data_IF_244090453930
#
_entry.id   IF_244090453930
#
_cell.length_a   1.000
_cell.length_b   1.000
_cell.length_c   1.000
_cell.angle_alpha   90.00
_cell.angle_beta   90.00
_cell.angle_gamma   90.00
#
_symmetry.space_group_name_H-M   'P 1'
#
loop_
_entity.id
_entity.type
_entity.pdbx_description
1 polymer ?
#
# COMPACT_ATOMS: atom_id res chain seq x y z
N UNK A 1 22.22 23.44 26.65
CA UNK A 1 21.69 23.24 24.78
C UNK A 1 21.57 21.90 25.02
N UNK A 2 21.91 20.81 25.18
CA UNK A 2 22.17 19.25 24.88
C UNK A 2 20.70 18.74 25.20
N UNK A 3 19.88 19.48 26.33
CA UNK A 3 18.66 19.25 26.86
C UNK A 3 17.33 19.36 25.96
N UNK A 4 17.82 20.69 24.82
CA UNK A 4 16.27 21.13 23.95
C UNK A 4 16.40 19.63 22.95
N UNK A 5 17.42 19.41 22.62
CA UNK A 5 18.03 18.47 21.34
C UNK A 5 17.44 16.94 21.50
N UNK A 6 17.18 16.80 22.75
CA UNK A 6 16.83 15.28 22.94
C UNK A 6 15.36 15.10 23.99
N UNK A 7 14.52 16.34 23.89
CA UNK A 7 12.94 16.27 24.68
C UNK A 7 13.03 16.44 25.63
N UNK A 8 13.97 16.58 26.60
CA UNK A 8 14.64 16.70 27.79
C UNK A 8 14.03 15.70 28.60
N UNK A 9 14.43 14.43 27.89
CA UNK A 9 14.03 13.08 28.59
C UNK A 9 15.30 12.56 29.15
N UNK A 10 15.92 12.46 30.31
CA UNK A 10 16.99 11.57 30.93
C UNK A 10 18.09 11.02 30.42
N UNK A 11 19.27 10.79 30.63
CA UNK A 11 20.47 10.26 29.94
C UNK A 11 20.14 8.70 30.21
N UNK A 12 19.91 8.28 30.76
CA UNK A 12 19.13 6.72 31.33
C UNK A 12 17.97 6.14 30.29
N UNK A 13 17.39 7.20 30.16
CA UNK A 13 15.91 7.14 29.48
C UNK A 13 16.44 6.93 27.74
N UNK A 14 17.17 7.93 27.24
CA UNK A 14 17.64 7.74 26.21
C UNK A 14 18.43 6.41 26.18
N UNK A 15 19.37 5.89 27.07
CA UNK A 15 20.38 4.71 26.37
C UNK A 15 18.98 3.40 26.89
N UNK A 16 18.36 3.43 27.35
CA UNK A 16 17.12 2.25 27.61
C UNK A 16 16.52 2.36 26.10
N UNK A 17 16.70 3.62 25.39
CA UNK A 17 15.59 3.97 24.03
C UNK A 17 16.54 3.11 23.01
N UNK A 18 18.03 4.09 23.18
CA UNK A 18 18.85 2.93 22.08
C UNK A 18 19.25 1.76 22.42
N UNK A 19 19.05 1.06 23.79
CA UNK A 19 19.49 -0.63 23.63
C UNK A 19 18.81 -0.93 23.29
N UNK A 20 17.28 -0.46 22.91
CA UNK A 20 16.19 -1.23 23.09
C UNK A 20 15.80 -1.55 21.38
N UNK A 21 16.48 -0.36 20.61
CA UNK A 21 16.20 -0.10 18.94
C UNK A 21 17.33 -1.14 18.36
N UNK A 22 18.47 -0.73 19.43
CA UNK A 22 19.56 -1.70 18.99
C UNK A 22 19.11 -3.19 18.83
N UNK A 23 18.25 -3.88 20.08
CA UNK A 23 18.21 -4.92 20.31
C UNK A 23 16.92 -5.18 19.31
N UNK A 24 15.83 -4.81 18.89
CA UNK A 24 15.08 -4.78 17.64
C UNK A 24 16.04 -5.04 16.25
N UNK A 25 17.14 -4.23 15.95
CA UNK A 25 17.78 -4.58 14.72
C UNK A 25 18.49 -5.27 15.06
N UNK A 26 19.08 -5.95 15.71
CA UNK A 26 20.21 -7.25 15.84
C UNK A 26 19.23 -8.34 16.16
N UNK A 27 17.68 -7.85 17.08
CA UNK A 27 17.26 -9.58 16.61
C UNK A 27 16.51 -9.79 15.06
N UNK A 28 16.15 -8.58 14.27
CA UNK A 28 15.75 -8.60 13.07
C UNK A 28 17.39 -9.30 11.83
N UNK A 29 18.54 -9.01 12.44
CA UNK A 29 19.42 -8.94 11.50
C UNK A 29 20.33 -10.25 11.61
N UNK A 30 20.15 -10.71 12.86
CA UNK A 30 21.28 -11.94 13.12
C UNK A 30 20.39 -12.83 14.01
N UNK A 31 19.35 -13.17 14.69
CA UNK A 31 18.56 -14.22 15.74
C UNK A 31 18.40 -15.43 15.25
N UNK A 32 17.66 -15.14 13.98
CA UNK A 32 17.21 -16.49 13.02
C UNK A 32 18.79 -17.13 12.50
N UNK A 33 19.77 -16.34 12.00
CA UNK A 33 21.09 -17.22 11.48
C UNK A 33 22.01 -17.68 13.13
N UNK A 34 22.34 -16.78 13.80
CA UNK A 34 23.10 -17.16 14.54
C UNK A 34 22.12 -18.60 15.90
N UNK A 35 20.94 -18.07 15.36
CA UNK A 35 20.18 -19.08 16.71
C UNK A 35 20.40 -20.65 15.28
N UNK A 36 20.16 -20.52 14.04
CA UNK A 36 20.15 -21.82 13.61
C UNK A 36 21.51 -22.13 13.80
N UNK A 37 22.89 -21.08 13.44
CA UNK A 37 24.30 -21.95 13.37
C UNK A 37 24.47 -22.27 15.11
N UNK A 38 23.67 -21.66 16.38
CA UNK A 38 23.71 -22.59 17.64
C UNK A 38 23.23 -23.96 18.00
N UNK A 39 22.05 -23.88 17.33
CA UNK A 39 21.55 -25.44 16.39
C UNK A 39 22.84 -26.37 16.05
N UNK A 40 23.31 -25.93 14.85
CA UNK A 40 23.92 -27.11 14.19
C UNK A 40 25.19 -27.39 15.17
N UNK A 41 25.91 -26.35 15.74
CA UNK A 41 26.98 -26.41 16.23
C UNK A 41 26.76 -27.84 17.39
N UNK A 42 25.59 -27.20 18.68
CA UNK A 42 25.26 -28.34 19.73
C UNK A 42 25.09 -29.31 18.97
N UNK A 43 24.34 -29.90 17.87
CA UNK A 43 24.39 -30.84 17.58
C UNK A 43 25.57 -31.76 17.09
N UNK A 44 26.81 -31.51 17.45
CA UNK A 44 27.73 -31.72 17.49
C UNK A 44 28.88 -31.89 18.74
N UNK A 45 28.15 -31.64 19.85
CA UNK A 45 28.19 -31.34 21.31
C UNK A 45 27.80 -32.77 22.01
N UNK A 46 27.88 -33.12 23.61
CA UNK A 46 27.14 -33.33 24.53
C UNK A 46 26.13 -32.98 24.95
N UNK A 47 25.60 -31.42 23.90
CA UNK A 47 24.53 -31.05 24.25
C UNK A 47 23.42 -31.58 22.80
N UNK A 48 23.84 -32.51 22.28
CA UNK A 48 22.88 -33.00 20.65
C UNK A 48 21.53 -33.02 21.31
N UNK A 49 21.12 -33.23 22.20
CA UNK A 49 19.68 -33.46 22.45
C UNK A 49 18.72 -32.38 22.51
N UNK A 50 19.06 -31.48 23.01
CA UNK A 50 18.59 -30.00 22.66
C UNK A 50 17.96 -29.46 21.38
N UNK A 51 19.09 -29.62 20.51
CA UNK A 51 18.50 -29.13 19.06
C UNK A 51 17.93 -30.07 18.28
N UNK A 52 17.89 -31.44 18.68
CA UNK A 52 17.35 -32.84 18.28
C UNK A 52 16.08 -32.82 18.66
N UNK A 53 15.51 -32.15 19.96
CA UNK A 53 14.20 -32.34 20.37
C UNK A 53 13.75 -30.94 19.32
N UNK A 54 14.25 -29.51 19.54
CA UNK A 54 13.71 -28.19 19.05
C UNK A 54 13.53 -28.85 17.50
N UNK A 55 14.48 -29.52 16.85
CA UNK A 55 13.86 -29.63 15.39
C UNK A 55 12.64 -30.78 14.78
N UNK A 56 13.05 -31.63 15.73
CA UNK A 56 11.25 -32.44 15.85
C UNK A 56 10.59 -31.82 16.35
N UNK A 57 10.48 -30.25 17.11
CA UNK A 57 9.56 -29.96 17.42
C UNK A 57 9.25 -29.21 16.37
N UNK A 58 9.73 -28.27 15.84
CA UNK A 58 9.63 -27.66 14.56
C UNK A 58 8.98 -28.37 13.29
N UNK A 59 9.86 -29.13 12.97
CA UNK A 59 9.32 -30.10 11.57
C UNK A 59 7.83 -30.40 12.91
N UNK A 60 7.61 -31.21 13.26
CA UNK A 60 5.78 -31.19 13.89
C UNK A 60 5.32 -29.85 14.07
N UNK A 61 5.40 -28.56 14.10
CA UNK A 61 5.20 -27.67 14.41
C UNK A 61 5.24 -26.74 12.96
N UNK A 62 5.27 -26.92 11.85
CA UNK A 62 5.52 -26.74 10.88
C UNK A 62 5.00 -25.52 10.37
N UNK A 63 3.40 -25.87 10.05
CA UNK A 63 2.65 -25.33 10.12
C UNK A 63 1.90 -24.20 10.51
N UNK A 64 2.42 -24.07 11.69
CA UNK A 64 1.25 -22.76 12.78
C UNK A 64 1.72 -21.38 12.37
N UNK A 65 2.84 -21.24 12.04
CA UNK A 65 2.89 -19.75 11.58
C UNK A 65 1.62 -19.33 10.39
N UNK A 66 1.64 -20.09 9.32
CA UNK A 66 0.39 -20.35 8.20
C UNK A 66 -1.18 -20.38 9.53
N UNK A 67 -1.12 -20.59 10.76
CA UNK A 67 -2.36 -20.85 11.59
C UNK A 67 -3.17 -20.37 12.18
N UNK A 68 -2.18 -18.70 11.78
CA UNK A 68 -2.75 -17.80 13.19
C UNK A 68 -1.16 -17.80 14.32
N UNK A 69 -0.67 -18.30 14.42
CA UNK A 69 0.90 -18.03 15.05
C UNK A 69 0.50 -18.65 16.44
N UNK A 70 1.33 -18.04 17.41
CA UNK A 70 1.18 -18.16 19.03
C UNK A 70 1.20 -16.75 19.10
N UNK A 71 0.30 -15.72 19.43
CA UNK A 71 0.35 -14.61 19.69
C UNK A 71 0.39 -14.53 21.41
N UNK A 72 1.18 -13.71 21.64
CA UNK A 72 1.53 -13.71 23.10
C UNK A 72 1.18 -12.61 23.27
N UNK A 73 0.25 -11.77 24.60
CA UNK A 73 0.19 -10.73 25.13
C UNK A 73 1.04 -10.12 26.42
N UNK A 74 1.37 -10.94 26.69
CA UNK A 74 2.38 -10.87 27.58
C UNK A 74 3.81 -10.47 26.40
N UNK A 75 3.86 -10.90 25.59
CA UNK A 75 5.38 -10.32 24.95
C UNK A 75 5.14 -9.51 24.13
N UNK A 76 3.66 -8.68 23.90
CA UNK A 76 2.96 -7.62 23.29
C UNK A 76 3.21 -6.26 24.10
N UNK A 77 3.43 -6.61 25.57
CA UNK A 77 2.92 -5.86 26.43
C UNK A 77 4.55 -5.30 27.41
N UNK A 78 5.27 -5.63 26.17
CA UNK A 78 6.90 -5.34 27.04
C UNK A 78 7.32 -4.38 27.31
N UNK A 79 7.64 -3.96 28.53
CA UNK A 79 8.54 -2.59 28.77
C UNK A 79 8.89 -2.14 27.70
N UNK A 80 9.81 -2.73 26.62
CA UNK A 80 11.25 -2.62 26.24
C UNK A 80 9.93 -1.71 24.36
N UNK A 81 8.94 -2.22 24.54
CA UNK A 81 8.01 -1.67 23.05
C UNK A 81 7.91 -0.05 23.74
N UNK A 82 7.55 0.72 24.80
CA UNK A 82 7.54 1.61 25.39
C UNK A 82 8.96 2.43 25.10
N UNK A 83 9.83 1.70 25.68
CA UNK A 83 10.93 2.73 24.91
C UNK A 83 11.19 3.23 23.15
N UNK A 84 10.48 1.54 22.44
CA UNK A 84 10.50 1.80 20.80
C UNK A 84 10.07 3.08 20.87
N UNK A 85 8.36 3.10 21.16
CA UNK A 85 7.70 4.00 20.80
C UNK A 85 8.15 5.43 21.30
N UNK A 86 8.70 5.90 22.25
CA UNK A 86 9.20 6.83 22.71
C UNK A 86 10.11 7.23 21.94
N UNK A 87 11.32 6.09 21.51
CA UNK A 87 13.11 6.20 20.86
C UNK A 87 11.82 7.68 18.92
N UNK A 88 10.89 6.71 18.45
CA UNK A 88 10.75 7.42 17.08
C UNK A 88 9.67 8.12 17.96
N UNK A 89 9.19 8.39 18.71
CA UNK A 89 7.64 9.37 19.21
C UNK A 89 6.51 8.86 18.20
N UNK A 90 6.40 7.61 18.18
CA UNK A 90 5.28 6.84 17.58
C UNK A 90 4.06 7.19 17.76
N UNK A 91 2.78 7.43 16.55
CA UNK A 91 1.76 7.97 16.97
C UNK A 91 0.85 7.33 15.78
N UNK A 92 -0.12 6.33 16.26
CA UNK A 92 -0.99 5.75 15.21
C UNK A 92 -2.61 6.77 15.53
N UNK A 93 -2.64 7.56 13.97
CA UNK A 93 -3.82 8.14 14.14
C UNK A 93 -5.30 7.53 13.11
N UNK A 94 -6.27 7.74 13.64
CA UNK A 94 -7.38 6.67 12.78
C UNK A 94 -8.03 7.88 12.40
N UNK A 95 -8.89 7.63 11.01
CA UNK A 95 -9.69 9.05 10.92
C UNK A 95 -11.53 9.07 11.13
N UNK A 96 -11.73 7.42 11.42
CA UNK A 96 -12.41 6.74 11.90
C UNK A 96 -12.68 5.76 12.36
N UNK A 97 -14.18 5.22 13.02
CA UNK A 97 -13.91 3.48 13.10
C UNK A 97 -13.70 2.62 12.64
N UNK A 98 -13.56 1.40 12.78
CA UNK A 98 -13.84 0.35 12.14
C UNK A 98 -14.69 -0.79 13.16
N UNK A 99 -16.00 -1.28 12.09
CA UNK A 99 -17.12 -2.25 12.72
C UNK A 99 -15.76 -3.76 13.12
N UNK A 100 -16.42 -3.89 14.56
CA UNK A 100 -15.30 -5.51 14.95
C UNK A 100 -16.31 -6.54 14.29
N UNK A 101 -17.29 -6.51 13.72
CA UNK A 101 -18.21 -7.73 13.40
C UNK A 101 -17.26 -7.86 11.67
N UNK A 102 -16.67 -6.81 11.24
CA UNK A 102 -15.90 -7.52 10.17
C UNK A 102 -14.37 -7.50 9.93
N UNK A 103 -14.29 -8.26 8.95
CA UNK A 103 -12.55 -7.87 8.40
C UNK A 103 -11.74 -7.59 7.73
N UNK A 104 -10.47 -7.30 7.68
CA UNK A 104 -10.34 -5.86 6.87
C UNK A 104 -8.47 -6.33 6.52
N UNK A 105 -8.49 -5.85 5.63
CA UNK A 105 -6.83 -5.82 4.89
C UNK A 105 -6.42 -4.27 4.88
N UNK A 106 -5.57 -4.57 5.56
CA UNK A 106 -4.51 -2.90 5.92
C UNK A 106 -3.55 -2.71 5.00
N UNK A 107 -3.76 -2.32 3.79
CA UNK A 107 -2.48 -2.02 2.97
C UNK A 107 -1.20 -0.52 3.60
N UNK A 108 -0.04 -1.07 3.99
CA UNK A 108 0.31 0.04 4.64
C UNK A 108 1.58 0.55 3.83
N UNK A 109 1.85 1.94 3.62
CA UNK A 109 2.87 2.27 3.25
C UNK A 109 3.60 3.66 3.64
N UNK A 110 4.78 3.58 3.92
CA UNK A 110 6.12 3.40 3.01
C UNK A 110 6.56 2.00 3.62
N UNK A 111 7.46 1.36 3.33
CA UNK A 111 7.96 0.20 4.19
C UNK A 111 9.10 0.55 5.12
N UNK A 112 9.89 1.74 4.22
CA UNK A 112 11.34 2.02 5.06
C UNK A 112 12.11 0.94 4.97
N UNK A 113 13.27 0.72 5.71
CA UNK A 113 13.96 -0.22 5.52
C UNK A 113 13.74 -1.35 6.53
N UNK A 114 13.21 -0.92 8.09
CA UNK A 114 12.65 -2.01 8.58
C UNK A 114 11.60 -1.54 9.23
N UNK A 115 10.52 -0.91 8.47
CA UNK A 115 8.93 -0.60 8.52
C UNK A 115 8.97 -0.68 10.34
N UNK A 116 9.42 0.32 10.90
CA UNK A 116 9.33 0.53 12.53
C UNK A 116 8.10 0.94 12.93
N UNK A 117 7.45 1.98 12.20
CA UNK A 117 5.88 2.25 12.70
C UNK A 117 5.27 1.22 12.71
N UNK A 118 4.84 0.40 11.57
CA UNK A 118 4.14 -0.38 11.03
C UNK A 118 3.99 -1.46 12.30
N UNK A 119 5.60 -2.01 12.79
CA UNK A 119 5.97 -2.92 13.40
C UNK A 119 5.52 -2.36 15.12
N UNK A 120 5.65 -0.97 15.21
CA UNK A 120 5.27 -0.48 17.25
C UNK A 120 3.19 -0.64 16.75
N UNK A 121 3.06 0.22 15.73
CA UNK A 121 1.93 0.25 15.67
C UNK A 121 0.76 -1.03 16.04
N UNK A 122 1.48 -2.37 15.00
CA UNK A 122 0.30 -2.86 14.89
C UNK A 122 0.59 -4.61 15.58
N UNK A 123 2.21 -4.65 16.29
CA UNK A 123 2.70 -5.47 16.78
C UNK A 123 3.25 -5.49 18.15
N UNK A 124 2.91 -4.14 18.62
CA UNK A 124 2.90 -4.16 19.74
C UNK A 124 1.82 -3.49 20.62
N UNK A 125 1.65 -3.94 21.93
CA UNK A 125 0.56 -3.16 22.94
C UNK A 125 0.78 -1.42 23.23
N UNK A 126 1.62 -1.17 23.29
CA UNK A 126 1.74 0.75 23.34
C UNK A 126 2.01 1.37 21.82
N UNK A 127 1.69 0.60 20.94
CA UNK A 127 1.77 0.89 19.63
C UNK A 127 0.42 2.12 19.32
N UNK A 128 -0.66 1.76 20.31
CA UNK A 128 -1.94 2.35 20.24
C UNK A 128 -3.22 1.65 19.65
N UNK A 129 -2.61 0.15 18.91
CA UNK A 129 -3.93 0.08 17.80
C UNK A 129 -5.05 -0.59 18.98
N UNK A 130 -4.78 -1.18 20.11
CA UNK A 130 -5.81 -2.00 20.92
C UNK A 130 -6.84 -0.70 21.28
N UNK A 131 -6.57 0.39 21.49
CA UNK A 131 -6.68 1.63 21.92
C UNK A 131 -7.60 2.55 21.03
N UNK A 132 -6.99 2.65 19.86
CA UNK A 132 -7.71 3.35 18.29
C UNK A 132 -8.69 2.36 17.99
N UNK A 133 -8.73 0.88 18.46
CA UNK A 133 -9.62 0.05 17.12
C UNK A 133 -10.17 -1.22 18.79
N UNK A 134 -10.87 -0.73 19.82
CA UNK A 134 -11.19 -1.32 20.73
C UNK A 134 -12.08 -2.75 19.63
N UNK A 135 -11.84 -4.05 20.34
CA UNK A 135 -12.64 -5.19 19.80
C UNK A 135 -11.68 -5.73 18.57
N UNK A 136 -10.89 -5.21 17.85
CA UNK A 136 -9.96 -5.45 16.55
C UNK A 136 -8.75 -6.33 17.38
N UNK A 137 -7.83 -6.95 16.39
CA UNK A 137 -6.81 -7.55 16.36
C UNK A 137 -6.06 -7.38 15.29
N UNK A 138 -4.75 -6.68 15.45
CA UNK A 138 -3.88 -6.74 14.64
C UNK A 138 -3.32 -7.42 13.97
N UNK A 139 -2.59 -8.28 12.93
CA UNK A 139 -1.44 -9.28 12.62
C UNK A 139 -0.76 -8.63 11.97
N UNK A 140 0.46 -8.29 11.91
CA UNK A 140 1.36 -7.36 10.58
C UNK A 140 1.90 -8.67 9.96
N UNK A 141 1.81 -8.78 8.87
CA UNK A 141 2.10 -9.81 7.72
C UNK A 141 3.71 -9.30 7.75
N UNK A 142 5.10 -10.09 7.72
CA UNK A 142 6.28 -10.30 7.41
C UNK A 142 6.76 -10.67 6.45
N UNK A 143 7.80 -11.01 5.90
CA UNK A 143 8.78 -12.08 5.05
C UNK A 143 8.43 -13.86 5.44
N UNK A 144 8.20 -14.51 4.63
CA UNK A 144 7.23 -15.84 4.95
C UNK A 144 8.77 -16.67 5.33
N UNK A 145 9.98 -16.02 5.11
CA UNK A 145 11.04 -17.19 5.40
C UNK A 145 11.58 -17.11 6.49
N UNK A 146 11.60 -15.46 7.33
CA UNK A 146 11.63 -15.22 8.40
C UNK A 146 11.36 -16.43 9.69
N UNK A 147 9.99 -17.21 9.24
CA UNK A 147 9.39 -17.64 9.97
C UNK A 147 9.67 -19.44 9.74
N UNK A 148 10.54 -19.53 8.87
CA UNK A 148 11.19 -21.26 8.86
C UNK A 148 12.50 -20.99 10.03
N UNK A 149 13.06 -20.21 10.39
CA UNK A 149 14.36 -20.03 10.87
C UNK A 149 14.07 -20.53 12.68
N UNK A 150 14.65 -20.97 13.17
CA UNK A 150 14.60 -21.07 14.61
C UNK A 150 15.01 -19.96 15.24
N UNK A 151 13.88 -19.96 16.69
CA UNK A 151 14.36 -18.68 17.43
C UNK A 151 13.52 -17.42 16.96
N UNK A 152 13.75 -17.06 15.70
CA UNK A 152 12.91 -15.82 15.12
C UNK A 152 11.52 -15.82 14.51
N UNK A 153 11.93 -17.61 14.50
CA UNK A 153 10.01 -17.70 13.69
C UNK A 153 9.23 -17.87 15.07
N UNK A 154 9.41 -18.01 16.51
CA UNK A 154 8.95 -18.07 17.76
C UNK A 154 8.81 -16.43 18.37
N UNK A 155 9.83 -16.10 18.45
CA UNK A 155 9.81 -14.90 18.43
C UNK A 155 8.70 -13.71 17.66
N UNK A 156 8.81 -13.95 16.43
CA UNK A 156 7.91 -13.22 15.59
C UNK A 156 6.44 -13.53 15.91
N UNK A 157 6.04 -15.06 16.03
CA UNK A 157 5.07 -15.84 16.39
C UNK A 157 4.25 -15.11 17.83
N UNK A 158 5.25 -15.00 18.86
CA UNK A 158 4.61 -14.39 19.81
C UNK A 158 4.13 -12.88 20.07
N UNK A 159 5.08 -12.22 18.96
CA UNK A 159 4.65 -10.73 18.78
C UNK A 159 3.49 -10.57 17.35
N UNK A 160 2.92 -11.95 17.47
CA UNK A 160 1.30 -11.86 16.75
C UNK A 160 1.86 -11.63 15.21
N UNK A 161 3.35 -11.48 15.12
CA UNK A 161 3.24 -11.53 13.16
C UNK A 161 2.75 -12.71 12.29
N UNK A 162 3.07 -12.93 11.30
CA UNK A 162 2.40 -13.88 10.70
C UNK A 162 2.96 -13.72 8.78
N UNK A 163 3.24 -15.21 8.58
CA UNK A 163 4.10 -15.19 7.30
C UNK A 163 2.82 -14.34 5.86
N UNK A 164 3.57 -13.39 5.38
CA UNK A 164 2.59 -12.82 4.34
C UNK A 164 3.02 -13.84 3.34
N UNK A 165 1.52 -15.11 3.13
CA UNK A 165 1.84 -15.74 2.18
C UNK A 165 -0.18 -16.09 2.18
N UNK A 166 -0.71 -16.05 1.07
CA UNK A 166 -2.01 -16.45 0.75
C UNK A 166 -2.72 -17.57 1.60
N UNK A 167 -2.11 -18.19 2.28
CA UNK A 167 -2.74 -19.59 3.11
C UNK A 167 -2.56 -18.84 4.69
N UNK A 168 -1.78 -18.14 4.79
CA UNK A 168 -1.90 -17.32 6.14
C UNK A 168 -2.93 -15.80 6.09
N UNK A 169 -3.10 -15.66 5.38
CA UNK A 169 -3.43 -14.33 5.34
C UNK A 169 -5.34 -14.90 5.22
N UNK A 170 -5.59 -15.80 4.34
CA UNK A 170 -6.83 -16.70 4.49
C UNK A 170 -7.37 -17.22 5.99
N UNK A 171 -6.15 -17.60 5.97
CA UNK A 171 -6.79 -18.52 7.69
C UNK A 171 -7.08 -17.53 8.07
N UNK A 172 -6.32 -16.23 8.66
CA UNK A 172 -6.84 -15.79 9.73
C UNK A 172 -8.41 -14.96 9.29
N UNK A 173 -8.51 -14.78 7.80
CA UNK A 173 -10.06 -13.85 7.40
C UNK A 173 -10.94 -14.63 7.22
N UNK A 174 -10.66 -16.17 7.42
CA UNK A 174 -12.16 -17.19 7.33
C UNK A 174 -12.17 -17.89 8.05
N UNK A 175 -10.71 -18.10 9.06
CA UNK A 175 -10.92 -19.31 10.41
C UNK A 175 -10.73 -19.00 11.89
N UNK A 176 -10.27 -17.65 12.06
CA UNK A 176 -10.34 -16.95 13.18
C UNK A 176 -11.22 -15.71 13.84
N UNK A 177 -12.19 -16.29 12.94
CA UNK A 177 -13.39 -15.13 13.24
C UNK A 177 -13.66 -13.93 12.74
N UNK A 178 -14.23 -13.07 12.98
CA UNK A 178 -14.62 -11.14 12.94
C UNK A 178 -13.35 -10.72 14.14
N UNK A 179 -13.69 -9.44 12.98
CA UNK A 179 -12.89 -8.47 14.30
C UNK A 179 -10.56 -8.33 13.74
N UNK A 180 -10.77 -9.12 12.89
CA UNK A 180 -9.22 -9.54 12.27
C UNK A 180 -8.71 -8.03 11.62
N UNK A 181 -7.78 -7.57 11.96
CA UNK A 181 -7.00 -6.25 10.61
C UNK A 181 -5.69 -7.17 10.16
N UNK A 182 -5.77 -7.65 8.86
CA UNK A 182 -4.29 -8.18 8.49
C UNK A 182 -3.65 -6.93 8.03
N UNK A 183 -2.40 -6.21 8.63
CA UNK A 183 -1.38 -5.58 7.74
C UNK A 183 -0.70 -6.06 6.87
N UNK A 184 -0.39 -5.61 5.14
CA UNK A 184 0.24 -6.07 4.57
C UNK A 184 1.28 -4.70 4.56
N UNK A 185 2.70 -4.60 4.32
CA UNK A 185 3.34 -3.91 3.43
C UNK A 185 3.58 -4.21 2.20
N UNK A 186 2.51 -3.09 1.52
CA UNK A 186 2.28 -3.53 0.18
C UNK A 186 3.67 -3.50 -1.27
N UNK A 187 4.20 -2.22 -1.34
CA UNK A 187 5.49 -2.73 -1.76
C UNK A 187 6.70 -3.56 -1.33
N UNK A 188 6.64 -4.24 -0.33
CA UNK A 188 7.75 -4.80 0.51
C UNK A 188 8.78 -4.47 -0.25
N UNK A 189 10.03 -5.67 -0.41
CA UNK A 189 11.41 -5.42 -0.36
C UNK A 189 11.73 -4.42 -1.68
N UNK A 190 11.04 -4.12 -3.00
CA UNK A 190 11.07 -3.13 -3.48
C UNK A 190 11.18 -1.30 -3.33
N UNK A 191 9.91 -1.19 -2.33
CA UNK A 191 9.97 0.15 -1.85
C UNK A 191 10.71 0.04 -0.67
N UNK A 192 11.67 -0.76 -0.03
CA UNK A 192 12.27 -0.55 0.98
C UNK A 192 14.10 -0.30 0.15
N UNK A 193 13.97 -0.92 -0.92
CA UNK A 193 15.38 -0.53 -2.08
C UNK A 193 15.32 0.69 -2.28
N UNK A 194 14.02 1.26 -2.31
CA UNK A 194 13.88 2.83 -2.86
C UNK A 194 13.63 3.72 -1.91
N UNK A 195 14.22 3.19 -0.45
CA UNK A 195 13.81 4.09 0.29
C UNK A 195 14.64 5.30 0.60
N UNK A 196 14.48 6.17 0.55
CA UNK A 196 15.71 7.62 0.91
C UNK A 196 14.89 8.52 1.54
N UNK A 197 15.77 9.52 2.43
CA UNK A 197 15.45 10.36 3.21
C UNK A 197 14.49 11.78 1.95
N UNK A 198 13.71 12.35 2.40
CA UNK A 198 13.35 13.17 1.69
C UNK A 198 12.14 12.85 0.36
N UNK A 199 11.89 11.21 0.55
CA UNK A 199 11.20 10.33 -0.84
C UNK A 199 10.63 9.66 -0.48
N UNK A 200 9.04 9.75 -0.48
CA UNK A 200 8.11 8.32 -0.94
C UNK A 200 8.24 7.72 -1.86
N UNK A 201 8.72 6.61 -2.14
CA UNK A 201 8.41 6.02 -3.04
C UNK A 201 7.26 4.97 -2.62
N UNK A 202 6.35 4.70 -3.56
CA UNK A 202 5.49 3.25 -3.13
C UNK A 202 5.24 2.55 -4.54
N UNK A 203 5.23 1.58 -4.23
CA UNK A 203 5.30 0.43 -4.93
C UNK A 203 4.08 -0.07 -5.06
N UNK A 204 3.06 -0.25 -6.00
CA UNK A 204 1.66 -0.59 -6.29
C UNK A 204 1.64 -1.07 -7.52
N UNK A 205 2.08 -1.02 -9.00
CA UNK A 205 2.17 -1.44 -10.12
C UNK A 205 1.54 -2.70 -10.50
N UNK A 206 2.11 -3.57 -9.93
CA UNK A 206 2.09 -5.16 -10.40
C UNK A 206 1.44 -5.58 -8.23
N UNK A 207 1.24 -4.68 -7.36
CA UNK A 207 1.04 -5.68 -5.92
C UNK A 207 -0.37 -5.23 -5.92
N UNK A 208 -1.35 -6.29 -6.86
CA UNK A 208 -2.63 -6.51 -6.52
C UNK A 208 -3.26 -7.73 -6.09
N UNK A 209 -1.87 -8.72 -5.36
CA UNK A 209 -2.74 -9.71 -4.41
C UNK A 209 -3.42 -10.00 -3.23
N UNK A 210 -3.01 -8.47 -3.00
CA UNK A 210 -3.96 -8.37 -1.56
C UNK A 210 -5.39 -7.35 -1.50
N UNK A 211 -5.61 -7.01 -2.91
CA UNK A 211 -6.92 -6.68 -3.35
C UNK A 211 -7.87 -7.47 -3.71
N UNK A 212 -7.10 -8.26 -4.74
CA UNK A 212 -7.65 -9.71 -5.10
C UNK A 212 -8.28 -10.95 -3.53
N UNK A 213 -7.20 -10.78 -2.33
CA UNK A 213 -7.37 -11.56 -1.55
C UNK A 213 -8.59 -11.12 -1.08
N UNK A 214 -8.87 -10.01 -0.67
CA UNK A 214 -10.03 -9.17 -0.06
C UNK A 214 -11.51 -9.46 -0.58
N UNK A 215 -11.18 -8.85 -1.88
CA UNK A 215 -12.55 -9.53 -2.41
C UNK A 215 -12.88 -11.08 -2.27
N UNK A 216 -12.06 -12.18 -2.75
CA UNK A 216 -12.08 -13.64 -2.28
C UNK A 216 -12.61 -13.69 -0.90
N UNK A 217 -12.48 -12.95 0.06
CA UNK A 217 -12.43 -13.60 1.60
C UNK A 217 -13.69 -12.26 2.33
N UNK A 218 -14.13 -11.53 1.25
CA UNK A 218 -15.54 -10.47 1.84
C UNK A 218 -14.58 -9.42 3.01
N UNK A 219 -12.83 -9.05 2.96
CA UNK A 219 -12.49 -8.39 3.73
C UNK A 219 -12.22 -6.84 3.18
N UNK A 220 -12.65 -6.06 4.12
CA UNK A 220 -12.54 -4.42 3.83
C UNK A 220 -11.30 -3.85 3.55
N UNK A 221 -11.08 -2.98 2.44
CA UNK A 221 -9.56 -2.48 2.60
C UNK A 221 -9.48 -1.57 3.24
N UNK A 222 -8.61 -1.07 3.58
CA UNK A 222 -8.27 -0.12 4.52
C UNK A 222 -6.66 0.70 4.45
N UNK A 223 -5.95 1.51 3.62
CA UNK A 223 -4.97 2.05 3.32
C UNK A 223 -4.64 2.69 4.84
N UNK A 224 -2.92 2.45 4.92
CA UNK A 224 -2.39 2.76 6.07
C UNK A 224 -1.04 3.44 5.57
N UNK A 225 -1.30 5.16 6.26
CA UNK A 225 0.07 5.43 5.96
C UNK A 225 1.12 6.01 7.07
N UNK A 226 2.95 5.95 6.67
CA UNK A 226 3.58 6.18 8.13
C UNK A 226 4.14 7.45 7.64
N UNK A 227 4.16 8.79 8.34
CA UNK A 227 5.04 9.96 7.70
C UNK A 227 6.31 9.25 8.68
N UNK A 228 7.48 9.56 8.16
CA UNK A 228 8.89 10.00 8.80
C UNK A 228 9.34 8.34 8.57
N UNK A 229 9.19 7.20 8.51
CA UNK A 229 9.56 6.16 7.95
C UNK A 229 11.19 6.06 7.12
N UNK A 230 11.06 6.62 6.14
CA UNK A 230 11.88 6.93 4.92
C UNK A 230 13.08 7.65 5.68
N UNK A 231 12.86 8.20 6.75
CA UNK A 231 14.04 9.37 7.40
C UNK A 231 14.54 8.64 8.53
N UNK A 232 14.40 7.34 9.00
CA UNK A 232 14.82 6.43 10.18
C UNK A 232 16.47 5.76 9.62
N UNK A 233 16.81 5.35 8.31
CA UNK A 233 17.94 5.53 7.96
C UNK A 233 18.46 6.11 6.09
N UNK A 234 19.57 6.64 6.35
CA UNK A 234 20.23 6.70 4.83
C UNK A 234 20.44 5.43 4.55
N UNK A 235 19.86 5.36 3.13
CA UNK A 235 20.00 4.02 2.47
C UNK A 235 20.96 4.52 1.32
N UNK A 236 22.54 3.39 1.03
CA UNK A 236 23.23 3.13 0.33
C UNK A 236 22.55 3.19 -0.78
N UNK A 237 22.08 3.54 -2.13
CA UNK A 237 21.92 3.51 -3.24
C UNK A 237 22.62 3.13 -4.33
N UNK A 238 22.51 1.99 -4.91
CA UNK A 238 23.48 0.98 -5.59
C UNK A 238 23.00 1.96 -6.96
N UNK A 239 24.13 2.03 -7.57
CA UNK A 239 23.78 2.97 -9.24
C UNK A 239 23.60 1.85 -10.26
N UNK A 240 22.31 1.89 -10.79
CA UNK A 240 21.82 1.13 -12.50
C UNK A 240 22.76 0.55 -12.84
N UNK A 241 22.77 -0.79 -12.78
CA UNK A 241 23.92 -1.01 -13.80
C UNK A 241 25.38 -1.95 -12.68
N UNK A 242 25.93 -0.67 -12.09
CA UNK A 242 26.69 -1.75 -10.90
C UNK A 242 26.96 -2.80 -10.69
N UNK A 243 28.15 -3.37 -10.33
CA UNK A 243 28.13 -5.00 -9.54
C UNK A 243 27.85 -5.19 -8.65
N UNK A 244 27.64 -4.17 -7.77
CA UNK A 244 26.86 -4.20 -6.67
C UNK A 244 25.24 -4.36 -6.54
N UNK A 245 24.76 -3.80 -7.88
CA UNK A 245 23.20 -3.73 -7.94
C UNK A 245 23.20 -4.98 -8.51
N UNK A 246 23.91 -5.13 -9.48
CA UNK A 246 23.18 -7.17 -10.18
C UNK A 246 24.01 -7.95 -8.74
N UNK A 247 24.53 -7.88 -8.25
CA UNK A 247 24.61 -8.67 -6.64
C UNK A 247 23.49 -9.08 -6.36
N UNK A 248 22.82 -7.34 -5.79
CA UNK A 248 21.57 -7.64 -4.91
C UNK A 248 20.84 -8.06 -5.77
N UNK A 249 20.51 -7.61 -6.61
CA UNK A 249 19.26 -8.30 -7.57
C UNK A 249 19.43 -10.17 -7.78
N UNK A 250 20.85 -10.64 -8.10
CA UNK A 250 21.01 -11.74 -8.01
C UNK A 250 20.50 -12.40 -6.41
N UNK A 251 20.75 -11.99 -5.24
CA UNK A 251 20.60 -12.37 -3.93
C UNK A 251 19.15 -12.16 -3.91
N UNK A 252 18.01 -11.18 -4.49
CA UNK A 252 16.93 -11.12 -4.27
C UNK A 252 16.41 -12.44 -5.30
N UNK A 253 17.10 -12.59 -5.93
CA UNK A 253 16.20 -13.42 -7.22
C UNK A 253 16.06 -15.04 -6.10
N UNK A 254 17.19 -15.38 -5.63
CA UNK A 254 17.50 -16.98 -5.08
C UNK A 254 17.17 -16.74 -3.68
N UNK A 255 17.16 -15.33 -2.78
CA UNK A 255 16.59 -15.55 -1.42
C UNK A 255 14.67 -14.93 -1.17
N UNK A 256 14.68 -14.52 -2.20
CA UNK A 256 13.23 -13.51 -2.14
C UNK A 256 13.17 -12.46 -1.62
N UNK A 257 14.17 -12.04 -0.97
CA UNK A 257 14.40 -10.51 -0.26
C UNK A 257 15.85 -9.93 -0.63
N UNK A 258 15.71 -8.27 -0.89
CA UNK A 258 17.10 -7.88 -1.37
C UNK A 258 17.75 -7.22 -0.01
N UNK A 259 18.97 -7.47 0.53
CA UNK A 259 19.63 -6.60 2.19
C UNK A 259 19.57 -5.41 1.30
N UNK A 260 18.92 -4.23 2.21
CA UNK A 260 19.04 -2.92 1.73
C UNK A 260 20.82 -2.08 2.86
N UNK A 261 21.19 -1.80 1.72
CA UNK A 261 22.91 -1.13 2.54
C UNK A 261 22.17 -0.27 3.18
N UNK A 262 22.37 0.35 4.27
CA UNK A 262 22.24 1.64 5.00
C UNK A 262 23.13 2.02 6.09
N UNK A 263 23.46 3.22 6.38
CA UNK A 263 24.10 3.62 7.53
C UNK A 263 23.19 4.37 8.80
N UNK A 264 23.24 3.96 9.85
CA UNK A 264 22.86 4.24 10.92
C UNK A 264 23.72 5.68 11.25
N UNK A 265 22.91 5.99 12.54
CA UNK A 265 23.65 7.06 13.17
C UNK A 265 24.73 6.65 14.22
N UNK A 266 24.32 6.50 15.39
CA UNK A 266 24.92 5.54 16.41
C UNK A 266 25.37 4.39 16.29
N UNK A 267 26.91 3.80 16.92
CA UNK A 267 27.18 2.87 15.86
C UNK A 267 26.78 1.94 14.59
N UNK A 268 26.73 2.61 13.66
CA UNK A 268 26.36 2.65 12.22
C UNK A 268 25.42 1.93 11.84
N UNK A 269 24.45 1.21 12.86
CA UNK A 269 23.34 0.34 12.32
C UNK A 269 21.95 0.83 13.50
N UNK A 270 22.10 2.06 14.38
CA UNK A 270 21.22 2.56 15.34
C UNK A 270 20.37 2.97 13.88
N UNK A 271 19.09 3.17 14.23
CA UNK A 271 18.13 4.34 13.16
C UNK A 271 18.12 5.93 13.67
N UNK A 272 17.83 6.66 12.78
CA UNK A 272 17.75 8.37 13.36
C UNK A 272 16.57 7.95 13.99
N UNK A 273 16.74 9.32 15.54
CA UNK A 273 15.15 9.34 16.05
C UNK A 273 14.67 10.26 15.00
N UNK A 274 13.65 10.34 14.51
CA UNK A 274 12.92 10.86 13.92
C UNK A 274 10.97 10.27 14.02
N UNK A 275 10.05 11.44 14.27
CA UNK A 275 8.60 11.52 14.41
C UNK A 275 8.68 10.12 13.69
N UNK A 276 7.33 9.38 13.92
CA UNK A 276 6.80 8.42 13.19
C UNK A 276 5.36 8.59 13.68
N UNK A 277 4.56 8.90 12.31
CA UNK A 277 3.13 8.91 12.33
C UNK A 277 1.84 8.70 11.48
N UNK A 278 1.75 7.05 11.92
CA UNK A 278 0.91 6.26 11.02
C UNK A 278 -0.28 6.77 11.09
N UNK A 279 -1.04 6.91 9.96
CA UNK A 279 -2.16 7.46 9.42
C UNK A 279 -3.19 5.77 9.22
N UNK A 280 -3.76 5.37 10.12
CA UNK A 280 -4.87 4.35 9.27
C UNK A 280 -6.21 5.33 8.90
N UNK A 281 -6.72 4.99 7.43
CA UNK A 281 -7.77 5.55 6.77
C UNK A 281 -9.06 5.36 6.85
N UNK A 282 -10.01 5.31 7.81
CA UNK A 282 -11.33 4.63 7.84
C UNK A 282 -12.18 5.75 7.79
N UNK A 283 -13.18 5.99 6.72
CA UNK A 283 -13.77 6.79 6.10
C UNK A 283 -14.87 5.86 5.52
N UNK A 284 -16.13 6.20 5.89
CA UNK A 284 -17.41 6.40 4.73
C UNK A 284 -17.26 7.58 4.47
N UNK A 285 -17.40 7.96 2.77
CA UNK A 285 -17.95 9.22 3.00
C UNK A 285 -18.44 9.95 3.13
N UNK A 286 -18.29 10.90 4.02
CA UNK A 286 -19.55 12.16 4.46
C UNK A 286 -19.97 13.06 3.53
N UNK A 287 -21.56 12.92 3.63
CA UNK A 287 -22.24 13.62 2.74
C UNK A 287 -21.80 15.03 2.79
N UNK A 288 -21.72 15.50 3.76
CA UNK A 288 -21.50 16.72 4.42
C UNK A 288 -19.86 17.56 3.83
N UNK A 289 -19.04 16.25 3.18
CA UNK A 289 -17.76 16.62 2.41
C UNK A 289 -17.80 16.94 1.14
N UNK A 290 -17.04 17.19 0.28
CA UNK A 290 -16.81 17.17 -0.96
C UNK A 290 -15.50 16.59 -1.57
N UNK A 291 -15.81 15.93 -2.06
CA UNK A 291 -14.52 14.61 -2.58
C UNK A 291 -14.16 15.00 -4.06
N UNK A 292 -12.65 14.98 -4.49
CA UNK A 292 -11.98 14.53 -5.76
C UNK A 292 -11.56 13.26 -5.45
N UNK A 293 -12.62 11.97 -6.51
CA UNK A 293 -11.92 10.85 -6.90
C UNK A 293 -11.41 10.35 -8.00
N UNK A 294 -9.94 10.05 -7.41
CA UNK A 294 -8.96 9.65 -8.41
C UNK A 294 -9.13 8.40 -9.45
N UNK A 295 -9.51 8.42 -10.33
CA UNK A 295 -9.34 6.87 -10.98
C UNK A 295 -8.68 6.33 -12.15
N UNK A 296 -8.06 5.07 -11.52
CA UNK A 296 -7.12 4.37 -12.52
C UNK A 296 -7.56 2.99 -12.49
N UNK A 297 -6.97 2.15 -13.98
CA UNK A 297 -6.36 2.68 -14.78
C UNK A 297 -7.74 3.51 -16.01
N UNK A 298 -7.57 3.86 -16.87
CA UNK A 298 -8.16 4.85 -18.11
C UNK A 298 -8.40 3.61 -18.84
N UNK A 299 -8.01 2.79 -19.24
CA UNK A 299 -8.03 1.50 -20.25
C UNK A 299 -8.59 2.49 -21.70
N UNK A 300 -9.05 1.64 -22.63
CA UNK A 300 -8.93 2.54 -23.85
C UNK A 300 -10.16 3.61 -24.22
N UNK A 301 -11.35 3.16 -23.23
CA UNK A 301 -12.03 3.93 -23.31
C UNK A 301 -13.16 2.86 -21.53
N UNK A 302 -12.89 3.94 -20.28
CA UNK A 302 -12.95 4.10 -19.15
C UNK A 302 -14.58 3.81 -18.36
N UNK A 303 -15.16 2.25 -19.01
CA UNK A 303 -16.26 1.55 -18.75
C UNK A 303 -16.60 1.70 -17.70
N UNK A 304 -15.12 1.21 -16.55
CA UNK A 304 -15.50 1.18 -15.22
C UNK A 304 -16.03 1.97 -14.74
N UNK A 305 -15.33 3.44 -14.83
CA UNK A 305 -15.62 4.73 -14.67
C UNK A 305 -16.79 5.36 -14.80
N UNK A 306 -17.22 5.29 -15.78
CA UNK A 306 -18.36 5.23 -16.90
C UNK A 306 -20.00 5.02 -16.25
N UNK A 307 -19.71 3.18 -16.25
CA UNK A 307 -20.74 2.27 -15.45
C UNK A 307 -20.73 2.53 -13.90
N UNK A 308 -19.69 2.79 -13.55
CA UNK A 308 -19.94 2.85 -11.76
C UNK A 308 -20.19 4.40 -11.18
N UNK A 309 -19.67 5.14 -11.71
CA UNK A 309 -19.89 7.01 -11.34
C UNK A 309 -21.02 7.56 -12.20
N UNK A 310 -21.45 7.49 -13.76
CA UNK A 310 -22.56 7.69 -14.81
C UNK A 310 -23.47 7.55 -14.77
N UNK A 311 -23.99 6.40 -14.40
CA UNK A 311 -24.78 5.26 -14.44
C UNK A 311 -25.62 4.83 -13.19
N UNK A 312 -26.79 4.97 -12.92
CA UNK A 312 -27.35 4.43 -11.55
C UNK A 312 -27.25 2.57 -11.55
N UNK A 313 -26.92 2.04 -12.87
CA UNK A 313 -26.83 0.46 -12.35
C UNK A 313 -25.18 -0.25 -12.24
N UNK A 314 -24.83 1.23 -11.64
CA UNK A 314 -23.02 1.14 -11.33
C UNK A 314 -23.01 1.15 -9.86
N UNK A 315 -24.28 1.56 -9.03
CA UNK A 315 -24.33 1.10 -7.77
C UNK A 315 -23.99 2.12 -6.62
N UNK A 316 -23.38 3.43 -7.44
CA UNK A 316 -23.31 4.61 -6.61
C UNK A 316 -24.19 5.01 -5.41
N UNK A 317 -25.41 5.20 -6.16
CA UNK A 317 -26.49 6.12 -4.98
C UNK A 317 -26.42 5.10 -3.86
N UNK A 318 -26.37 3.47 -3.80
CA UNK A 318 -26.51 2.48 -3.14
C UNK A 318 -25.35 2.25 -1.90
N UNK A 319 -24.18 2.90 -2.79
CA UNK A 319 -23.22 2.66 -1.98
C UNK A 319 -23.05 4.05 -1.02
N UNK A 320 -23.51 5.27 -1.88
CA UNK A 320 -22.65 6.29 -0.84
C UNK A 320 -24.32 7.41 -0.78
N UNK A 321 -25.05 6.99 0.16
CA UNK A 321 -26.46 7.47 -0.02
C UNK A 321 -26.09 9.01 0.60
N UNK A 322 -26.78 9.78 -0.11
CA UNK A 322 -26.63 11.25 -0.12
C UNK A 322 -25.26 12.10 -0.87
N UNK A 323 -24.87 11.08 -1.44
CA UNK A 323 -23.43 11.76 -2.42
C UNK A 323 -24.28 11.86 -3.99
N UNK A 324 -23.62 13.01 -4.49
CA UNK A 324 -23.57 13.27 -5.62
C UNK A 324 -22.22 12.87 -6.71
N UNK A 325 -22.69 12.28 -7.66
CA UNK A 325 -21.40 11.79 -8.62
C UNK A 325 -21.10 12.34 -10.04
N UNK A 326 -20.33 12.96 -10.23
CA UNK A 326 -20.34 13.65 -11.46
C UNK A 326 -18.86 13.49 -11.94
N UNK A 327 -18.59 12.84 -13.03
CA UNK A 327 -17.58 11.85 -14.35
C UNK A 327 -16.95 12.83 -15.15
N UNK A 328 -15.40 13.54 -14.93
CA UNK A 328 -14.91 14.55 -15.60
C UNK A 328 -14.78 13.77 -16.76
N UNK A 329 -15.19 14.06 -17.76
CA UNK A 329 -14.09 13.47 -19.01
C UNK A 329 -13.70 14.64 -20.12
N UNK A 330 -12.66 14.40 -20.89
CA UNK A 330 -12.15 15.58 -22.23
C UNK A 330 -12.94 16.70 -22.16
N UNK A 331 -12.65 17.97 -22.18
CA UNK A 331 -13.47 19.08 -22.53
C UNK A 331 -13.51 19.42 -24.00
N UNK A 332 -12.91 18.93 -24.28
CA UNK A 332 -13.04 19.17 -26.24
C UNK A 332 -14.04 18.10 -26.41
N UNK A 333 -14.91 16.95 -25.93
CA UNK A 333 -15.72 16.74 -26.41
C UNK A 333 -16.98 17.11 -26.04
N UNK A 334 -17.27 18.35 -25.15
CA UNK A 334 -18.44 19.24 -25.30
C UNK A 334 -18.36 20.35 -26.13
N UNK A 335 -17.31 20.56 -27.04
CA UNK A 335 -17.51 21.17 -28.25
C UNK A 335 -18.39 21.14 -29.30
N UNK A 336 -18.32 19.53 -29.24
CA UNK A 336 -19.58 18.88 -30.51
C UNK A 336 -20.54 18.63 -30.49
N UNK A 337 -21.33 19.47 -31.29
CA UNK A 337 -23.18 19.19 -31.31
C UNK A 337 -23.78 18.19 -30.52
N UNK A 338 -24.91 18.09 -30.32
CA UNK A 338 -25.50 16.61 -30.00
C UNK A 338 -24.78 15.65 -29.08
N UNK A 339 -23.13 15.33 -28.99
CA UNK A 339 -22.64 14.45 -27.81
C UNK A 339 -22.46 15.41 -26.65
N UNK A 340 -22.21 16.62 -26.83
CA UNK A 340 -22.16 17.35 -25.26
C UNK A 340 -23.58 17.25 -24.65
N UNK A 341 -24.88 17.40 -25.18
CA UNK A 341 -26.21 17.15 -24.80
C UNK A 341 -26.16 15.87 -24.14
N UNK A 342 -26.34 14.62 -24.94
CA UNK A 342 -25.71 13.63 -24.56
C UNK A 342 -25.03 13.27 -23.08
N UNK A 343 -23.82 13.15 -22.74
CA UNK A 343 -22.94 13.70 -22.49
C UNK A 343 -23.25 14.59 -20.85
N UNK A 344 -23.81 15.73 -21.04
CA UNK A 344 -24.86 16.46 -20.28
C UNK A 344 -25.65 15.24 -19.24
N UNK A 345 -26.35 15.29 -20.22
CA UNK A 345 -27.67 14.50 -19.73
C UNK A 345 -27.05 13.11 -18.73
N UNK A 346 -25.94 12.31 -19.20
CA UNK A 346 -25.22 11.41 -18.28
C UNK A 346 -24.78 12.00 -17.11
N UNK A 347 -24.87 12.69 -16.70
CA UNK A 347 -24.08 13.82 -15.42
C UNK A 347 -22.45 14.12 -15.68
N UNK A 348 -22.37 14.10 -17.03
CA UNK A 348 -20.76 14.50 -17.06
C UNK A 348 -20.68 15.69 -17.21
N UNK A 349 -19.72 16.31 -17.19
CA UNK A 349 -18.61 17.60 -17.37
C UNK A 349 -17.28 17.56 -17.52
N UNK A 350 -17.08 18.72 -18.35
CA UNK A 350 -15.45 18.69 -19.14
C UNK A 350 -14.64 18.61 -17.71
N UNK A 351 -13.55 18.24 -17.55
CA UNK A 351 -12.46 18.20 -17.38
C UNK A 351 -11.72 19.62 -17.21
N UNK A 352 -12.26 20.41 -16.60
CA UNK A 352 -11.30 21.95 -16.61
C UNK A 352 -11.26 22.33 -15.11
N UNK A 353 -10.45 23.68 -14.90
CA UNK A 353 -10.84 24.27 -13.67
C UNK A 353 -12.30 24.20 -13.00
N UNK A 354 -12.49 25.81 -14.30
CA UNK A 354 -13.54 26.03 -13.62
C UNK A 354 -14.75 25.21 -13.50
N UNK A 355 -15.04 24.08 -14.31
CA UNK A 355 -15.89 23.26 -13.98
C UNK A 355 -16.17 22.50 -12.63
N UNK A 356 -15.04 22.08 -12.40
CA UNK A 356 -14.80 21.13 -11.55
C UNK A 356 -14.83 21.83 -10.17
N UNK A 357 -14.44 22.91 -10.02
CA UNK A 357 -14.60 24.29 -8.65
C UNK A 357 -16.28 24.82 -8.85
N UNK A 358 -16.84 24.84 -9.90
CA UNK A 358 -18.16 25.12 -9.42
C UNK A 358 -19.03 23.80 -9.00
N UNK A 359 -18.78 22.38 -9.15
CA UNK A 359 -19.11 21.27 -8.14
C UNK A 359 -18.52 21.65 -7.03
N UNK A 360 -17.19 21.49 -6.78
CA UNK A 360 -16.71 21.82 -5.19
C UNK A 360 -16.83 22.79 -4.33
N UNK A 361 -17.65 24.13 -5.25
CA UNK A 361 -17.68 25.07 -4.04
C UNK A 361 -19.09 25.76 -4.50
N UNK A 362 -20.02 25.49 -5.56
CA UNK A 362 -21.55 26.17 -5.88
C UNK A 362 -22.13 25.69 -5.98
N UNK A 363 -21.68 24.20 -5.78
CA UNK A 363 -23.25 23.01 -5.75
C UNK A 363 -23.45 22.48 -4.18
N UNK A 364 -22.43 22.95 -3.54
CA UNK A 364 -22.75 22.96 -2.10
C UNK A 364 -21.63 21.97 -1.67
N UNK A 365 -22.96 20.83 -0.41
CA UNK A 365 -21.40 19.75 0.00
C UNK A 365 -22.34 18.34 -0.48
N UNK A 366 -21.25 17.46 -0.13
CA UNK A 366 -21.74 16.27 -1.03
C UNK A 366 -21.55 15.46 -2.11
N UNK A 367 -20.37 16.70 -2.90
CA UNK A 367 -20.33 16.20 -4.07
C UNK A 367 -18.98 15.39 -4.24
N UNK A 368 -18.90 14.37 -5.06
CA UNK A 368 -17.87 13.37 -5.96
C UNK A 368 -17.53 13.76 -7.03
N UNK A 369 -16.38 14.79 -7.27
CA UNK A 369 -15.91 14.42 -8.84
C UNK A 369 -14.90 13.14 -8.72
N UNK A 370 -15.47 12.92 -9.88
CA UNK A 370 -14.25 11.74 -10.64
C UNK A 370 -13.37 11.97 -11.74
N UNK A 371 -11.85 11.74 -11.92
CA UNK A 371 -11.20 12.40 -12.75
C UNK A 371 -10.74 11.25 -13.12
N UNK A 372 -10.18 10.50 -14.32
CA UNK A 372 -9.51 9.58 -14.64
C UNK A 372 -7.91 10.34 -15.01
N UNK A 373 -7.31 10.17 -13.84
CA UNK A 373 -5.75 10.84 -13.53
C UNK A 373 -4.79 10.52 -14.57
N UNK A 374 -4.86 9.57 -14.81
CA UNK A 374 -3.86 9.28 -16.18
C UNK A 374 -4.27 9.60 -18.08
N UNK A 375 -5.58 9.92 -17.72
CA UNK A 375 -6.33 10.57 -19.13
C UNK A 375 -5.18 9.47 -20.17
N UNK A 376 -5.36 10.63 -21.26
CA UNK A 376 -4.50 9.59 -22.72
C UNK A 376 -3.53 8.69 -23.04
N UNK A 377 -2.29 9.63 -21.45
CA UNK A 377 -1.01 8.46 -21.48
C UNK A 377 -1.09 7.23 -20.65
N UNK A 378 -2.29 6.95 -19.81
CA UNK A 378 -2.74 5.90 -19.68
C UNK A 378 -3.27 5.02 -20.65
N UNK A 379 -4.23 5.58 -21.54
CA UNK A 379 -5.36 4.92 -22.83
C UNK A 379 -4.15 4.59 -23.45
N UNK A 380 -3.21 5.56 -23.90
CA UNK A 380 -2.09 4.79 -24.82
C UNK A 380 -1.28 3.62 -24.65
N UNK A 381 -0.72 3.49 -22.94
CA UNK A 381 -0.17 2.48 -22.54
C UNK A 381 -1.25 1.28 -22.22
N UNK A 382 -2.23 1.25 -22.53
CA UNK A 382 -3.33 0.11 -22.16
C UNK A 382 -3.02 -1.12 -22.91
N UNK A 383 -2.61 -2.26 -22.27
CA UNK A 383 -2.35 -3.35 -22.74
C UNK A 383 -3.22 -4.46 -21.89
N UNK A 384 -3.57 -5.45 -22.30
CA UNK A 384 -4.08 -6.60 -21.72
C UNK A 384 -3.05 -7.42 -20.61
N UNK A 385 -3.53 -7.26 -19.60
CA UNK A 385 -2.29 -8.12 -18.15
C UNK A 385 -1.46 -7.09 -17.87
N UNK A 386 -1.33 -5.76 -18.15
CA UNK A 386 -0.59 -4.62 -17.94
C UNK A 386 -1.21 -3.47 -17.19
N UNK A 387 -1.04 -2.79 -16.00
CA UNK A 387 -1.77 -1.90 -15.80
C UNK A 387 -0.67 -0.32 -15.38
N UNK A 388 -0.81 0.45 -16.26
CA UNK A 388 0.04 1.82 -15.76
C UNK A 388 -1.04 2.93 -15.06
N UNK A 389 0.00 3.24 -13.86
CA UNK A 389 -0.85 4.41 -13.28
C UNK A 389 0.20 5.98 -13.85
N UNK A 390 -0.10 6.72 -14.04
CA UNK A 390 0.53 8.20 -14.26
C UNK A 390 0.50 8.87 -13.21
N UNK A 391 1.30 9.34 -12.39
CA UNK A 391 0.62 10.24 -11.53
C UNK A 391 1.67 10.92 -11.89
N UNK A 392 2.98 11.05 -12.07
CA UNK A 392 4.41 11.68 -11.55
C UNK A 392 4.26 13.24 -11.67
N UNK A 393 3.24 13.51 -13.28
CA UNK A 393 3.04 14.67 -13.53
C UNK A 393 2.05 15.32 -13.48
N UNK A 394 1.04 14.61 -12.98
CA UNK A 394 -0.29 14.84 -12.87
C UNK A 394 -1.04 15.44 -11.25
N UNK A 395 -0.72 16.43 -11.09
CA UNK A 395 -0.49 16.90 -9.40
C UNK A 395 -1.75 18.06 -9.78
N UNK A 396 -2.68 18.54 -10.31
CA UNK A 396 -3.20 19.30 -10.93
C UNK A 396 -4.50 18.72 -9.70
N UNK A 397 -4.85 18.05 -10.02
CA UNK A 397 -6.60 17.41 -8.80
C UNK A 397 -6.01 17.96 -7.35
N UNK A 398 -5.06 17.21 -6.56
CA UNK A 398 -4.51 17.33 -5.78
C UNK A 398 -4.73 18.68 -5.14
N UNK A 399 -3.74 19.61 -6.02
CA UNK A 399 -4.08 21.38 -5.80
C UNK A 399 -5.32 21.86 -5.52
N UNK A 400 -6.53 21.24 -6.63
CA UNK A 400 -7.69 21.75 -6.52
C UNK A 400 -8.02 21.36 -5.43
N UNK A 401 -8.37 20.06 -4.99
CA UNK A 401 -8.35 19.17 -3.57
C UNK A 401 -8.65 20.62 -2.86
N UNK A 402 -7.16 20.83 -2.40
CA UNK A 402 -6.39 21.66 -1.42
C UNK A 402 -7.03 23.06 -1.83
N UNK A 403 -6.97 23.65 -2.58
CA UNK A 403 -7.39 24.79 -3.18
C UNK A 403 -9.51 25.18 -3.04
N UNK A 404 -10.14 23.86 -2.24
CA UNK A 404 -11.55 24.00 -2.28
C UNK A 404 -12.24 23.08 -1.34
N UNK A 405 -10.94 22.95 -0.42
CA UNK A 405 -11.20 22.20 0.98
C UNK A 405 -11.36 20.35 0.69
N UNK A 406 -11.64 19.67 -0.82
CA UNK A 406 -11.95 18.54 -0.80
C UNK A 406 -11.03 17.37 -0.03
N UNK A 407 -11.79 16.25 -0.24
CA UNK A 407 -10.57 15.14 -0.02
C UNK A 407 -10.31 14.32 -1.07
N UNK A 408 -9.46 13.83 -0.85
CA UNK A 408 -8.94 12.72 -1.84
C UNK A 408 -9.47 11.82 -1.56
N UNK A 409 -10.18 10.70 -2.96
CA UNK A 409 -10.67 9.34 -2.77
C UNK A 409 -9.81 8.59 -3.87
N UNK A 410 -8.61 7.67 -3.86
CA UNK A 410 -8.25 7.03 -5.23
C UNK A 410 -9.56 5.98 -5.28
N UNK A 411 -9.27 5.87 -6.50
CA UNK A 411 -10.56 4.62 -7.15
C UNK A 411 -9.32 3.47 -8.26
N UNK A 412 -9.76 2.38 -8.24
CA UNK A 412 -8.93 1.58 -8.71
C UNK A 412 -10.00 0.55 -9.25
N UNK A 413 -9.73 0.23 -10.94
CA UNK A 413 -10.96 -0.47 -11.64
C UNK A 413 -9.96 -1.64 -12.05
N UNK A 414 -10.24 -3.03 -11.76
CA UNK A 414 -9.88 -3.84 -12.24
C UNK A 414 -10.81 -4.20 -13.49
N UNK A 415 -9.95 -5.00 -14.67
CA UNK A 415 -10.76 -5.73 -16.07
C UNK A 415 -10.66 -4.63 -16.69
N UNK A 416 -10.54 -3.48 -16.64
CA UNK A 416 -10.23 -2.00 -17.44
C UNK A 416 -9.41 -2.32 -19.19
N UNK A 417 -8.24 -2.92 -19.08
CA UNK A 417 -7.21 -3.18 -19.46
C UNK A 417 -7.32 -4.17 -20.40
N UNK A 418 -8.29 -5.09 -20.62
CA UNK A 418 -8.65 -6.29 -20.48
C UNK A 418 -9.92 -6.29 -21.67
N UNK A 419 -10.82 -4.90 -21.79
CA UNK A 419 -11.78 -4.64 -22.57
C UNK A 419 -11.25 -4.70 -23.85
N UNK A 420 -10.42 -3.72 -24.30
CA UNK A 420 -9.59 -3.53 -25.87
C UNK A 420 -8.94 -3.65 -25.61
N UNK A 421 -8.04 -5.13 -26.43
CA UNK A 421 -6.61 -5.40 -26.86
C UNK A 421 -6.71 -3.86 -27.57
N UNK A 422 -5.18 -2.63 -27.36
CA UNK A 422 -4.53 -2.09 -28.33
C UNK A 422 -3.77 -2.53 -29.34
N UNK A 423 -3.47 -1.88 -30.82
CA UNK A 423 -3.02 -1.95 -30.89
C UNK A 423 -1.29 -1.07 -30.97
N UNK A 424 -0.03 -1.25 -30.24
CA UNK A 424 0.91 -0.66 -29.86
C UNK A 424 1.88 -0.12 -31.14
N UNK A 425 2.10 0.87 -31.78
CA UNK A 425 2.52 1.20 -32.70
C UNK A 425 4.11 1.44 -32.43
N UNK A 426 5.11 0.57 -32.72
CA UNK A 426 6.54 1.04 -32.33
C UNK A 426 6.89 2.44 -32.27
N UNK A 427 8.11 2.51 -31.30
CA UNK A 427 8.81 3.58 -31.34
C UNK A 427 9.26 4.05 -32.35
N UNK A 428 9.27 5.30 -32.89
CA UNK A 428 9.90 6.22 -34.19
C UNK A 428 8.85 5.87 -35.85
N UNK A 429 8.13 5.05 -35.68
CA UNK A 429 7.06 5.20 -36.81
C UNK A 429 6.37 6.03 -36.91
N UNK A 430 5.72 6.05 -38.06
CA UNK A 430 5.40 6.95 -38.81
C UNK A 430 3.79 7.60 -37.88
N UNK A 431 3.33 6.16 -37.80
CA UNK A 431 2.05 5.92 -36.90
C UNK A 431 2.25 6.82 -35.32
N UNK A 432 3.38 6.26 -34.60
CA UNK A 432 3.09 6.91 -34.00
C UNK A 432 3.64 8.62 -33.52
N UNK A 433 4.62 9.19 -34.55
CA UNK A 433 4.85 10.61 -34.77
C UNK A 433 3.58 11.30 -35.23
N UNK A 434 2.79 10.47 -35.84
CA UNK A 434 1.20 11.36 -36.10
C UNK A 434 0.32 11.19 -34.71
N UNK A 435 0.05 10.02 -34.03
CA UNK A 435 -0.61 10.00 -33.22
C UNK A 435 -0.18 11.09 -31.64
N UNK A 436 1.35 11.21 -32.16
CA UNK A 436 1.71 12.35 -30.87
C UNK A 436 1.71 13.73 -31.53
N UNK A 437 1.84 13.69 -32.99
CA UNK A 437 0.88 14.91 -33.39
C UNK A 437 -0.39 15.85 -33.38
N UNK A 438 -1.10 14.35 -33.31
CA UNK A 438 -2.56 14.41 -33.32
C UNK A 438 -2.67 15.13 -31.69
N UNK A 439 -2.01 14.58 -30.33
CA UNK A 439 -1.99 14.60 -29.40
C UNK A 439 -1.97 15.97 -28.83
N UNK A 440 -1.04 16.81 -29.36
CA UNK A 440 -0.26 18.36 -29.58
C UNK A 440 -1.07 18.51 -29.89
N UNK A 441 -2.04 18.83 -30.83
CA UNK A 441 -2.98 19.62 -31.89
C UNK A 441 -4.41 19.57 -30.81
N UNK A 442 -4.85 18.63 -30.56
CA UNK A 442 -5.98 17.97 -29.83
C UNK A 442 -5.92 17.56 -28.43
N UNK A 443 -5.11 17.25 -27.91
CA UNK A 443 -5.27 17.47 -26.73
C UNK A 443 -5.40 15.67 -26.04
N UNK A 444 -5.92 15.25 -27.23
CA UNK A 444 -5.87 13.49 -26.79
C UNK A 444 -5.31 12.88 -28.22
N UNK A 445 -4.80 11.49 -27.63
CA UNK A 445 -4.17 10.92 -28.95
C UNK A 445 -5.51 9.10 -29.36
N UNK A 446 -6.24 9.48 -30.61
CA UNK A 446 -6.16 7.93 -30.97
C UNK A 446 -6.04 6.57 -30.60
N UNK A 447 -6.58 5.68 -29.59
CA UNK A 447 -6.16 4.47 -29.40
C UNK A 447 -6.30 3.49 -30.81
N UNK A 448 -5.71 2.93 -31.27
CA UNK A 448 -6.29 2.17 -32.37
C UNK A 448 -6.19 0.61 -31.75
N UNK A 449 -7.31 0.14 -31.83
CA UNK A 449 -7.61 -0.98 -30.81
C UNK A 449 -8.28 -1.84 -31.47
N UNK A 450 -8.11 -3.35 -31.49
CA UNK A 450 -9.71 -4.27 -31.77
C UNK A 450 -10.56 -4.54 -31.10
N UNK A 451 -11.94 -4.47 -31.40
CA UNK A 451 -12.93 -5.08 -30.28
C UNK A 451 -13.26 -6.98 -30.70
N UNK A 452 -14.33 -7.19 -30.16
CA UNK A 452 -14.57 -8.91 -30.30
C UNK A 452 -15.43 -8.57 -31.30
N UNK A 453 -17.02 -9.02 -31.23
CA UNK A 453 -17.66 -8.89 -32.38
C UNK A 453 -17.67 -7.66 -32.93
N UNK A 454 -17.41 -7.63 -34.27
CA UNK A 454 -17.68 -6.38 -35.33
C UNK A 454 -16.89 -5.70 -35.22
N UNK A 455 -15.33 -6.13 -34.81
CA UNK A 455 -14.16 -5.12 -34.52
C UNK A 455 -13.85 -3.98 -33.68
N UNK A 456 -15.36 -3.74 -33.10
CA UNK A 456 -15.38 -1.96 -32.37
C UNK A 456 -16.15 -2.65 -30.62
N UNK A 457 -16.44 -3.41 -30.51
CA UNK A 457 -17.14 -3.83 -29.26
C UNK A 457 -16.39 -4.05 -28.12
N UNK A 458 -16.43 -4.12 -26.75
CA UNK A 458 -15.50 -4.84 -25.52
C UNK A 458 -15.42 -6.25 -25.34
N UNK A 459 -14.66 -6.76 -25.26
CA UNK A 459 -14.73 -7.97 -24.92
C UNK A 459 -14.93 -8.04 -23.75
N UNK A 460 -15.95 -8.65 -23.48
CA UNK A 460 -17.01 -9.43 -21.90
C UNK A 460 -15.68 -10.03 -21.09
N UNK A 461 -14.89 -8.91 -20.02
CA UNK A 461 -14.44 -9.23 -19.30
C UNK A 461 -15.06 -8.73 -17.79
N UNK A 462 -15.07 -9.15 -16.57
CA UNK A 462 -16.02 -8.77 -15.49
C UNK A 462 -14.80 -7.03 -15.26
N UNK A 463 -15.62 -6.48 -14.82
CA UNK A 463 -14.97 -4.87 -14.21
C UNK A 463 -15.45 -4.80 -12.46
N UNK A 464 -14.15 -4.27 -12.29
CA UNK A 464 -14.12 -4.45 -10.46
C UNK A 464 -13.67 -3.14 -10.08
N UNK A 465 -14.62 -2.14 -9.70
CA UNK A 465 -14.14 -0.79 -9.15
C UNK A 465 -13.95 -0.80 -7.50
N UNK A 466 -12.96 -0.45 -6.99
CA UNK A 466 -12.45 -0.22 -5.59
C UNK A 466 -12.48 1.11 -5.39
#
# INVERSE_FOLDING_TARGET
DKMEENGGKSKWKLFLEDITVLHLVLTFLFMGLSGLLLLVYLMFTSLWLIPALYFTWLILDWDTPQRGGRRSEFVRNWCIWKHLKDYFPVKLVKTGELNPSKNYIMGCHPHGIMSMGALSCFSTEPGGFPQAFPGMRSSLAMLAGVFRMPFIREYNMCAGLLPVSKQSLEYILRKSGVGNAVVIIIGGAEESLASAPGVNTVVMKQRKGFVRLALENGADLVPVYSFGENELFPQVLLSKGSIGRKLQALFKRVMGFAPCLFTGGRCLILPYRRPITTLVKTGELNPSKNYIMGCHPHGIMSMGAFSCFSTEPGGFPQAFPGMRCSLAMLAGVFRMPFFREYSLAAGLLPVNKQSLEYILRQSGVGNAVVIIIGGAEESLASAPGVNTVVMKQRKGFVRLALENGADLVPVYSFGENELFPQVLLSEGSIGRKLQALFKRVMGFAPCLFTGGRCLILPYRRPITTV
#
